data_IF_898439505390
#
_entry.id   IF_898439505390
#
_cell.length_a   1.000
_cell.length_b   1.000
_cell.length_c   1.000
_cell.angle_alpha   90.00
_cell.angle_beta   90.00
_cell.angle_gamma   90.00
#
_symmetry.space_group_name_H-M   'P 1'
#
loop_
_entity.id
_entity.type
_entity.pdbx_description
1 polymer ?
#
# COMPACT_ATOMS: atom_id res chain seq x y z
N UNK A 1 -39.83 -36.33 -0.22
CA UNK A 1 -39.42 -35.55 -0.86
C UNK A 1 -39.90 -34.34 0.32
N UNK A 2 -38.96 -33.75 0.61
CA UNK A 2 -38.78 -32.38 1.84
C UNK A 2 -37.78 -31.42 1.32
N UNK A 3 -38.53 -30.38 0.42
CA UNK A 3 -37.91 -29.31 0.28
C UNK A 3 -37.41 -28.86 1.44
N UNK A 4 -36.12 -28.72 1.89
CA UNK A 4 -35.37 -27.91 2.45
C UNK A 4 -35.08 -26.38 1.83
N UNK A 5 -35.85 -25.24 1.97
CA UNK A 5 -35.48 -24.34 1.79
C UNK A 5 -34.28 -23.60 2.08
N UNK A 6 -33.25 -23.57 1.46
CA UNK A 6 -31.86 -23.14 1.88
C UNK A 6 -32.31 -21.55 1.81
N UNK A 7 -32.24 -21.16 3.37
CA UNK A 7 -31.98 -20.06 3.32
C UNK A 7 -30.90 -18.96 2.51
N UNK A 8 -31.77 -17.62 1.84
CA UNK A 8 -31.10 -17.32 0.66
C UNK A 8 -30.37 -15.72 1.77
N UNK A 9 -29.50 -16.29 2.42
CA UNK A 9 -28.68 -15.08 3.51
C UNK A 9 -27.46 -15.42 2.76
N UNK A 10 -26.90 -15.27 1.65
CA UNK A 10 -25.78 -14.38 1.60
C UNK A 10 -26.46 -13.23 1.55
N UNK A 11 -26.15 -11.98 2.89
CA UNK A 11 -27.01 -11.12 2.93
C UNK A 11 -26.36 -9.84 1.71
N UNK A 12 -26.93 -9.49 0.75
CA UNK A 12 -26.54 -8.61 0.13
C UNK A 12 -25.36 -7.55 0.60
N UNK A 13 -24.22 -7.58 0.82
CA UNK A 13 -23.33 -6.96 1.63
C UNK A 13 -23.81 -4.94 1.64
N UNK A 14 -24.11 -4.43 2.53
CA UNK A 14 -24.32 -2.95 2.21
C UNK A 14 -23.05 -2.25 1.69
N UNK A 15 -23.58 -1.59 0.72
CA UNK A 15 -22.04 -1.22 0.11
C UNK A 15 -21.45 0.25 0.88
N UNK A 16 -22.40 0.67 1.98
CA UNK A 16 -21.92 1.56 2.96
C UNK A 16 -21.02 0.85 3.88
N UNK A 17 -21.35 -0.44 4.50
CA UNK A 17 -20.62 -1.14 5.28
C UNK A 17 -18.92 -1.90 4.38
N UNK A 18 -19.49 -1.96 3.17
CA UNK A 18 -18.15 -2.30 2.26
C UNK A 18 -16.86 -1.05 2.39
N UNK A 19 -17.86 0.07 2.03
CA UNK A 19 -17.06 1.60 1.78
C UNK A 19 -16.30 1.74 3.03
N UNK A 20 -16.84 1.60 4.32
CA UNK A 20 -16.36 1.87 5.78
C UNK A 20 -14.80 0.85 5.93
N UNK A 21 -15.37 -0.46 6.14
CA UNK A 21 -14.54 -1.28 6.00
C UNK A 21 -13.40 -0.53 4.89
N UNK A 22 -13.41 -0.67 3.72
CA UNK A 22 -12.53 0.02 2.86
C UNK A 22 -11.35 1.45 3.70
N UNK A 23 -12.30 1.97 4.01
CA UNK A 23 -11.66 3.27 5.03
C UNK A 23 -10.84 3.06 5.89
N UNK A 24 -11.59 2.16 7.15
CA UNK A 24 -10.75 1.54 7.93
C UNK A 24 -9.62 0.65 7.58
N UNK A 25 -9.12 -0.24 7.06
CA UNK A 25 -8.05 -0.58 6.46
C UNK A 25 -7.38 0.45 5.79
N UNK A 26 -7.72 1.30 4.92
CA UNK A 26 -6.78 2.40 4.13
C UNK A 26 -6.35 2.99 4.89
N UNK A 27 -6.48 3.61 6.54
CA UNK A 27 -5.96 4.46 7.59
C UNK A 27 -5.25 2.83 8.43
N UNK A 28 -5.62 1.81 8.32
CA UNK A 28 -4.32 0.93 9.04
C UNK A 28 -3.46 0.65 8.20
N UNK A 29 -3.67 0.88 6.65
CA UNK A 29 -2.31 0.45 5.64
C UNK A 29 -1.37 1.88 6.41
N UNK A 30 -1.78 3.24 6.34
CA UNK A 30 -1.28 4.23 6.53
C UNK A 30 -0.46 4.01 7.20
N UNK A 31 -0.75 4.28 8.58
CA UNK A 31 -0.47 4.05 10.30
C UNK A 31 0.59 2.67 10.22
N UNK A 32 0.07 2.05 9.46
CA UNK A 32 1.34 0.73 10.02
C UNK A 32 2.59 0.92 8.90
N UNK A 33 2.61 1.53 7.66
CA UNK A 33 3.03 1.79 7.07
C UNK A 33 4.10 2.97 7.92
N UNK A 34 3.85 4.12 8.20
CA UNK A 34 4.26 5.01 8.81
C UNK A 34 5.18 4.49 10.55
N UNK A 35 4.90 3.13 11.24
CA UNK A 35 4.79 2.41 11.85
C UNK A 35 6.19 1.54 11.44
N UNK A 36 5.92 1.59 10.13
CA UNK A 36 7.40 0.13 9.47
C UNK A 36 8.46 1.08 9.09
N UNK A 37 8.03 2.34 8.68
CA UNK A 37 8.76 3.55 8.37
C UNK A 37 9.82 4.09 9.93
N UNK A 38 8.79 4.60 10.97
CA UNK A 38 9.83 4.78 12.09
C UNK A 38 10.20 3.56 13.16
N UNK A 39 9.89 2.81 12.95
CA UNK A 39 11.10 1.72 13.38
C UNK A 39 12.15 1.32 12.48
N UNK A 40 11.99 0.82 11.25
CA UNK A 40 13.10 0.87 10.71
C UNK A 40 14.40 2.00 10.39
N UNK A 41 13.57 3.38 9.73
CA UNK A 41 14.56 4.21 9.40
C UNK A 41 15.79 4.32 10.01
N UNK A 42 15.86 4.66 11.36
CA UNK A 42 17.07 4.48 12.48
C UNK A 42 17.99 3.94 12.90
N UNK A 43 17.60 2.57 11.81
CA UNK A 43 18.84 1.38 12.13
C UNK A 43 19.35 1.37 11.11
N UNK A 44 19.46 1.91 9.99
CA UNK A 44 20.39 1.99 8.92
C UNK A 44 21.03 3.43 8.88
N UNK A 45 22.46 3.05 8.85
CA UNK A 45 23.44 3.65 8.61
C UNK A 45 23.85 3.75 7.26
N UNK A 46 23.93 5.06 6.70
CA UNK A 46 24.31 5.08 5.02
C UNK A 46 25.57 4.87 4.91
N UNK A 47 25.98 4.04 4.01
CA UNK A 47 27.24 3.48 3.54
C UNK A 47 28.40 2.71 4.62
N UNK A 48 27.24 2.69 5.64
CA UNK A 48 28.20 1.89 7.12
C UNK A 48 27.55 0.59 7.37
N UNK A 49 27.88 -0.47 6.46
CA UNK A 49 27.47 -1.92 6.49
C UNK A 49 27.10 -2.29 7.90
N UNK A 50 28.78 -2.33 8.58
CA UNK A 50 29.23 -3.14 9.88
C UNK A 50 27.91 -2.29 11.05
N UNK A 51 28.03 -0.35 11.18
CA UNK A 51 27.18 -0.07 12.08
C UNK A 51 25.89 -0.35 11.64
N UNK A 52 24.69 -0.60 10.31
CA UNK A 52 23.82 -0.76 10.52
C UNK A 52 23.38 -2.30 10.49
N UNK A 53 23.96 -3.45 10.84
CA UNK A 53 24.05 -4.29 11.21
C UNK A 53 24.45 -4.52 12.40
N UNK A 54 25.40 -3.66 13.43
CA UNK A 54 24.90 -3.75 14.72
C UNK A 54 23.53 -3.16 15.48
N UNK A 55 23.46 -2.19 14.95
CA UNK A 55 21.99 -1.74 14.78
C UNK A 55 20.87 -2.40 14.92
N UNK A 56 21.13 -3.32 13.69
CA UNK A 56 19.69 -4.14 13.61
C UNK A 56 19.61 -5.38 14.63
N UNK A 57 20.70 -5.53 15.19
CA UNK A 57 21.35 -6.56 15.96
C UNK A 57 21.30 -6.38 17.40
N UNK A 58 21.28 -5.07 17.80
CA UNK A 58 20.91 -4.53 19.08
C UNK A 58 19.39 -4.37 19.09
N UNK A 59 19.12 -3.86 18.57
CA UNK A 59 17.43 -3.30 18.30
C UNK A 59 16.87 -4.33 17.08
N UNK A 60 16.98 -5.95 17.46
CA UNK A 60 16.33 -6.72 16.61
C UNK A 60 14.53 -7.00 16.61
N UNK A 61 14.01 -6.52 17.65
CA UNK A 61 12.88 -6.45 17.97
C UNK A 61 12.08 -5.09 17.65
N UNK A 62 12.71 -3.99 17.22
CA UNK A 62 12.30 -2.67 16.28
C UNK A 62 12.46 -3.11 14.67
N UNK A 63 13.65 -3.83 14.56
CA UNK A 63 13.40 -4.21 13.17
C UNK A 63 12.27 -5.17 12.76
N UNK A 64 12.27 -5.85 13.60
CA UNK A 64 10.99 -6.97 13.52
C UNK A 64 9.99 -6.54 13.27
N UNK A 65 9.40 -5.54 13.90
CA UNK A 65 8.01 -4.53 13.98
C UNK A 65 7.89 -3.97 13.01
N UNK A 66 9.09 -3.35 12.74
CA UNK A 66 8.63 -3.02 11.24
C UNK A 66 8.51 -3.60 10.20
N UNK A 67 9.73 -5.00 10.12
CA UNK A 67 8.70 -5.90 8.84
C UNK A 67 7.36 -6.28 9.36
N UNK A 68 6.68 -6.38 10.73
CA UNK A 68 5.34 -6.59 10.76
C UNK A 68 4.48 -6.14 10.16
N UNK A 69 4.59 -4.41 10.48
CA UNK A 69 4.01 -3.30 10.18
C UNK A 69 4.09 -2.96 8.34
N UNK A 70 4.94 -3.91 8.05
CA UNK A 70 4.92 -3.49 6.42
C UNK A 70 4.01 -4.32 5.90
N UNK A 71 3.94 -5.67 6.41
CA UNK A 71 3.10 -6.89 5.96
C UNK A 71 1.83 -6.53 6.61
N UNK A 72 1.42 -5.93 7.99
CA UNK A 72 -0.13 -6.02 8.11
C UNK A 72 -0.79 -4.43 6.81
N UNK A 73 0.17 -3.38 6.80
CA UNK A 73 0.37 -2.53 5.83
C UNK A 73 -0.26 -3.22 4.22
N UNK A 74 0.57 -4.05 3.67
CA UNK A 74 0.00 -4.78 2.72
C UNK A 74 -0.98 -5.39 2.85
N UNK A 75 -1.38 -5.99 4.04
CA UNK A 75 -2.54 -7.07 4.11
C UNK A 75 -3.86 -6.24 3.78
N UNK A 76 -3.62 -5.07 4.82
CA UNK A 76 -4.92 -4.05 5.07
C UNK A 76 -4.82 -3.05 3.16
N UNK A 77 -3.79 -3.29 2.46
CA UNK A 77 -4.02 -2.77 1.22
C UNK A 77 -4.73 -3.81 0.28
N UNK A 78 -4.19 -4.65 0.10
CA UNK A 78 -4.93 -5.76 -0.64
C UNK A 78 -6.44 -6.11 -0.01
N UNK A 79 -7.15 -5.75 1.41
CA UNK A 79 -8.45 -5.73 1.91
C UNK A 79 -9.40 -4.47 0.75
N UNK A 80 -8.48 -3.45 0.97
CA UNK A 80 -8.78 -1.78 0.45
C UNK A 80 -8.86 -2.19 -0.63
N UNK A 81 -7.94 -2.76 -1.65
CA UNK A 81 -8.29 -3.24 -3.18
C UNK A 81 -9.46 -3.88 -3.61
N UNK A 82 -9.47 -5.45 -2.99
CA UNK A 82 -10.97 -5.75 -2.81
C UNK A 82 -12.56 -5.12 -2.81
N UNK A 83 -12.23 -4.17 -1.40
CA UNK A 83 -13.50 -3.31 -1.13
C UNK A 83 -13.74 -2.24 -2.05
N UNK A 84 -12.25 -1.47 -2.40
CA UNK A 84 -13.02 -0.64 -3.41
C UNK A 84 -13.74 -0.70 -5.07
N UNK A 85 -12.87 -2.30 -5.35
CA UNK A 85 -13.47 -2.63 -6.43
C UNK A 85 -15.27 -2.56 -6.74
N UNK A 86 -15.57 -3.39 -5.11
CA UNK A 86 -16.92 -3.60 -4.74
C UNK A 86 -17.56 -2.68 -4.66
N UNK A 87 -17.31 -1.16 -4.38
CA UNK A 87 -17.54 -0.08 -4.39
C UNK A 87 -17.63 0.56 -5.43
N UNK A 88 -16.89 0.78 -6.26
CA UNK A 88 -16.23 1.63 -7.26
C UNK A 88 -17.07 0.80 -8.90
N UNK A 89 -17.18 -0.33 -8.77
CA UNK A 89 -17.83 -1.29 -9.85
C UNK A 89 -19.29 -0.29 -10.84
N UNK A 90 -20.08 -0.03 -9.64
CA UNK A 90 -21.10 0.63 -10.46
C UNK A 90 -21.20 1.53 -11.66
N UNK A 91 -19.98 2.44 -11.21
CA UNK A 91 -19.49 3.15 -12.35
C UNK A 91 -18.95 2.66 -13.66
N UNK A 92 -17.93 1.66 -12.80
CA UNK A 92 -17.54 1.12 -14.62
C UNK A 92 -16.96 -0.32 -14.17
N UNK A 93 -17.17 -1.24 -14.73
CA UNK A 93 -16.66 -2.76 -14.06
C UNK A 93 -15.35 -2.96 -14.62
N UNK A 94 -14.96 -2.35 -16.05
CA UNK A 94 -13.61 -2.47 -16.90
C UNK A 94 -12.62 -1.60 -15.92
N UNK A 95 -12.86 0.07 -15.65
CA UNK A 95 -11.87 0.48 -14.68
C UNK A 95 -11.47 0.41 -13.15
N UNK A 96 -12.51 -0.18 -12.48
CA UNK A 96 -12.95 -0.76 -11.39
C UNK A 96 -11.19 -2.12 -11.47
N UNK A 97 -11.81 -2.98 -12.02
CA UNK A 97 -10.88 -4.29 -12.68
C UNK A 97 -9.34 -3.80 -13.33
N UNK A 98 -9.41 -3.06 -13.53
CA UNK A 98 -8.21 -1.96 -13.94
C UNK A 98 -7.25 -1.58 -12.78
N UNK A 99 -7.90 -1.14 -12.07
CA UNK A 99 -7.13 -0.37 -11.25
C UNK A 99 -7.33 -1.54 -9.67
N UNK A 100 -8.25 -2.55 -9.71
CA UNK A 100 -7.65 -3.68 -8.70
C UNK A 100 -6.49 -4.81 -9.31
N UNK A 101 -5.94 -4.53 -10.65
CA UNK A 101 -4.73 -5.13 -11.35
C UNK A 101 -3.90 -4.56 -10.63
N UNK A 102 -3.56 -3.16 -11.09
CA UNK A 102 -2.53 -2.52 -10.86
C UNK A 102 -2.36 -2.47 -9.24
N UNK A 103 -3.62 -2.22 -8.34
CA UNK A 103 -3.01 -2.81 -6.63
C UNK A 103 -2.34 -3.91 -6.46
N UNK A 104 -2.94 -5.22 -7.14
CA UNK A 104 -2.48 -6.55 -6.56
C UNK A 104 -0.72 -6.21 -7.52
N UNK A 105 -0.57 -5.91 -8.93
CA UNK A 105 0.80 -6.21 -9.19
C UNK A 105 2.14 -5.07 -7.80
N UNK A 106 0.85 -3.64 -7.54
CA UNK A 106 1.96 -3.16 -6.52
C UNK A 106 2.02 -4.12 -5.32
N UNK A 107 1.05 -4.42 -4.73
CA UNK A 107 1.08 -5.58 -3.61
C UNK A 107 2.10 -7.01 -4.08
N UNK A 108 2.49 -7.23 -5.14
CA UNK A 108 3.47 -8.14 -5.59
C UNK A 108 5.10 -8.06 -5.24
N UNK A 109 4.90 -6.39 -6.22
CA UNK A 109 6.67 -5.90 -5.86
C UNK A 109 6.69 -5.38 -4.19
N UNK A 110 5.38 -4.99 -3.65
CA UNK A 110 5.46 -4.93 -2.42
C UNK A 110 6.26 -6.47 -1.39
N UNK A 111 5.35 -7.55 -1.80
CA UNK A 111 6.31 -8.84 -1.63
C UNK A 111 7.43 -8.81 -1.66
N UNK A 112 8.26 -8.20 -2.83
CA UNK A 112 9.96 -8.64 -2.95
C UNK A 112 10.17 -7.49 -1.90
N UNK A 113 9.81 -6.68 -1.55
CA UNK A 113 10.36 -5.36 -0.71
C UNK A 113 10.89 -5.86 0.10
N UNK A 114 9.24 -6.46 0.98
CA UNK A 114 9.90 -7.46 3.04
C UNK A 114 10.27 -8.57 2.71
N UNK A 115 10.40 -9.06 1.53
CA UNK A 115 11.14 -10.06 1.70
C UNK A 115 12.72 -9.88 1.59
N UNK A 116 13.48 -8.83 0.78
CA UNK A 116 14.58 -8.10 1.28
C UNK A 116 14.41 -7.47 2.33
N UNK A 117 13.50 -6.87 3.03
CA UNK A 117 13.74 -6.53 4.63
C UNK A 117 14.03 -7.56 5.50
N UNK A 118 13.71 -8.95 5.22
CA UNK A 118 14.12 -10.02 5.97
C UNK A 118 15.67 -10.12 5.93
N UNK A 119 16.04 -9.86 4.71
CA UNK A 119 17.37 -10.90 4.85
C UNK A 119 18.77 -10.70 5.50
N UNK A 120 18.51 -9.56 6.38
CA UNK A 120 19.46 -8.99 7.31
C UNK A 120 19.22 -9.68 8.91
N UNK A 121 18.07 -10.21 8.95
CA UNK A 121 17.92 -11.10 10.11
C UNK A 121 18.69 -12.94 9.69
N UNK A 122 17.94 -12.70 8.35
CA UNK A 122 18.91 -14.60 8.00
C UNK A 122 20.64 -14.56 7.46
N UNK A 123 20.46 -13.15 7.16
CA UNK A 123 22.41 -13.10 7.03
C UNK A 123 22.72 -13.39 8.51
N UNK A 124 22.46 -12.18 9.24
CA UNK A 124 23.35 -11.83 10.55
C UNK A 124 23.31 -12.95 11.63
N UNK A 125 22.61 -13.58 11.87
CA UNK A 125 21.76 -14.47 12.67
C UNK A 125 22.21 -16.03 12.21
N UNK A 126 22.86 -16.49 10.94
CA UNK A 126 22.64 -17.13 10.64
C UNK A 126 24.20 -17.77 10.78
N UNK A 127 24.62 -18.85 11.43
CA UNK A 127 25.88 -19.57 11.69
C UNK A 127 26.64 -20.37 10.91
N UNK A 128 25.71 -20.82 10.34
CA UNK A 128 25.68 -21.58 8.71
C UNK A 128 26.25 -21.23 7.75
N UNK A 129 25.99 -19.43 7.30
CA UNK A 129 26.58 -18.77 6.53
C UNK A 129 28.50 -18.73 6.77
N UNK A 130 28.37 -17.96 7.85
CA UNK A 130 29.87 -17.85 8.65
C UNK A 130 31.42 -19.27 7.95
N UNK A 131 30.11 -20.49 7.99
CA UNK A 131 30.91 -21.47 6.90
C UNK A 131 31.91 -21.01 5.44
N UNK A 132 30.93 -20.26 4.64
CA UNK A 132 31.20 -19.44 3.10
C UNK A 132 31.29 -18.49 3.03
N UNK A 133 30.65 -17.56 3.84
CA UNK A 133 31.22 -15.92 4.01
C UNK A 133 31.87 -15.57 5.04
N UNK A 134 32.28 -14.52 4.85
CA UNK A 134 33.07 -13.91 6.05
C UNK A 134 31.78 -13.16 6.65
N UNK A 135 31.87 -12.83 8.16
CA UNK A 135 31.26 -11.37 8.50
C UNK A 135 30.72 -9.93 8.38
N UNK A 136 32.15 -9.27 7.24
CA UNK A 136 32.18 -8.70 6.39
C UNK A 136 31.11 -8.67 5.19
N UNK A 137 31.24 -9.73 4.47
CA UNK A 137 30.87 -9.76 3.37
C UNK A 137 28.97 -9.52 3.59
N UNK A 138 28.36 -11.06 4.82
CA UNK A 138 26.99 -10.75 5.18
C UNK A 138 26.51 -9.32 5.63
N UNK A 139 27.37 -8.78 6.63
CA UNK A 139 26.78 -6.92 6.38
C UNK A 139 26.65 -6.43 5.28
N UNK A 140 27.96 -6.02 4.25
CA UNK A 140 27.65 -6.16 2.83
C UNK A 140 26.03 -6.32 2.43
N UNK A 141 26.20 -7.72 2.49
CA UNK A 141 24.89 -8.42 1.67
C UNK A 141 23.67 -7.40 2.57
N UNK A 142 23.44 -7.49 3.62
CA UNK A 142 22.39 -7.28 4.38
C UNK A 142 21.97 -5.81 4.23
N UNK A 143 23.56 -4.92 4.33
CA UNK A 143 22.64 -3.32 3.87
C UNK A 143 22.60 -3.15 2.17
N UNK A 144 22.89 -4.08 1.32
CA UNK A 144 22.41 -4.25 -0.16
C UNK A 144 21.24 -4.48 -0.39
N UNK A 145 20.72 -5.60 0.74
CA UNK A 145 19.57 -5.78 0.83
C UNK A 145 18.58 -4.99 0.85
N UNK A 146 18.93 -3.84 1.86
CA UNK A 146 17.91 -2.83 2.30
C UNK A 146 17.74 -1.68 1.56
N UNK A 147 19.12 -1.68 0.88
CA UNK A 147 18.95 -0.76 -0.71
C UNK A 147 18.15 -1.31 -1.82
N UNK A 148 18.60 -2.47 -1.64
CA UNK A 148 17.36 -2.68 -2.90
C UNK A 148 15.65 -2.69 -2.45
N UNK A 149 15.37 -2.84 -1.28
CA UNK A 149 14.43 -2.46 -0.55
C UNK A 149 14.13 -1.34 -0.99
N UNK A 150 14.62 -0.25 -0.85
CA UNK A 150 14.58 0.93 -1.04
C UNK A 150 14.29 1.48 -2.97
N UNK A 151 15.00 0.99 -3.46
CA UNK A 151 15.22 1.15 -4.99
C UNK A 151 13.84 0.67 -5.56
N UNK A 152 13.32 -0.69 -5.06
CA UNK A 152 12.03 -1.33 -5.41
C UNK A 152 10.70 -0.47 -4.81
N UNK A 153 10.44 0.15 -3.82
CA UNK A 153 9.74 0.72 -2.95
C UNK A 153 9.14 1.63 -4.26
N UNK A 154 9.76 2.36 -4.82
CA UNK A 154 9.04 3.56 -5.85
C UNK A 154 8.51 2.68 -7.27
N UNK A 155 9.06 1.75 -7.83
CA UNK A 155 8.46 0.71 -8.70
C UNK A 155 6.77 0.01 -7.67
N UNK A 156 6.98 -0.58 -7.22
CA UNK A 156 5.38 -0.33 -6.62
C UNK A 156 4.38 1.13 -6.54
N UNK A 157 5.43 1.94 -5.82
CA UNK A 157 4.45 3.14 -6.41
C UNK A 157 3.93 3.88 -7.53
N UNK A 158 4.74 3.08 -8.59
CA UNK A 158 3.82 3.61 -9.98
C UNK A 158 2.55 2.94 -10.16
N UNK A 159 2.31 1.17 -10.03
CA UNK A 159 0.96 0.90 -9.85
C UNK A 159 -0.14 1.49 -8.79
N UNK A 160 0.71 1.72 -7.75
CA UNK A 160 -0.30 2.57 -6.76
C UNK A 160 -0.94 3.42 -6.83
N UNK A 161 0.26 4.28 -7.54
CA UNK A 161 -0.25 5.65 -8.17
C UNK A 161 -1.75 5.58 -9.85
N UNK A 162 -1.35 4.59 -9.90
CA UNK A 162 -2.27 4.39 -11.30
C UNK A 162 -3.25 4.11 -10.75
N UNK A 163 -3.49 2.77 -9.78
CA UNK A 163 -4.77 2.62 -9.20
C UNK A 163 -5.57 3.73 -8.44
N UNK A 164 -4.72 4.95 -7.93
CA UNK A 164 -5.34 5.91 -7.08
C UNK A 164 -6.30 6.94 -8.32
N UNK A 165 -5.52 6.84 -9.51
CA UNK A 165 -5.67 7.68 -10.45
C UNK A 165 -7.19 7.00 -10.95
N UNK A 166 -7.12 5.43 -11.18
CA UNK A 166 -8.13 4.98 -11.36
C UNK A 166 -9.71 5.03 -10.62
N UNK A 167 -9.27 4.68 -9.48
CA UNK A 167 -9.99 4.93 -8.21
C UNK A 167 -10.43 6.74 -8.58
N UNK A 168 -9.58 7.68 -8.58
CA UNK A 168 -10.35 8.72 -8.39
C UNK A 168 -11.04 9.40 -9.24
N UNK A 169 -10.70 8.82 -10.73
CA UNK A 169 -11.66 9.36 -11.44
C UNK A 169 -12.93 8.49 -11.47
N UNK A 170 -13.15 7.18 -10.85
CA UNK A 170 -14.39 6.64 -10.43
C UNK A 170 -14.87 7.55 -9.56
N UNK A 171 -14.42 7.69 -8.53
CA UNK A 171 -15.03 8.19 -7.24
C UNK A 171 -15.52 10.00 -7.77
N UNK A 172 -14.83 10.35 -8.79
CA UNK A 172 -15.14 11.71 -9.16
C UNK A 172 -16.64 11.56 -10.38
N UNK A 173 -16.85 10.50 -10.63
CA UNK A 173 -17.90 10.25 -11.66
C UNK A 173 -19.00 9.65 -11.26
N UNK A 174 -18.98 9.30 -10.02
CA UNK A 174 -19.73 8.32 -9.12
C UNK A 174 -20.83 9.45 -8.52
N UNK A 175 -22.14 8.96 -8.64
CA UNK A 175 -23.59 9.68 -8.08
C UNK A 175 -23.35 9.83 -6.14
N UNK A 176 -22.50 8.54 -5.49
CA UNK A 176 -22.47 8.45 -4.49
C UNK A 176 -21.30 8.43 -3.40
N UNK A 177 -20.69 9.40 -3.91
CA UNK A 177 -19.44 10.07 -3.12
C UNK A 177 -19.36 11.39 -3.62
N UNK A 178 -18.41 12.09 -2.89
CA UNK A 178 -17.90 13.67 -2.88
C UNK A 178 -16.79 13.78 -4.02
N UNK A 179 -17.45 14.40 -5.29
CA UNK A 179 -16.33 14.80 -6.43
C UNK A 179 -15.11 14.76 -6.07
N UNK A 180 -15.24 15.94 -4.93
CA UNK A 180 -13.61 16.26 -4.63
C UNK A 180 -12.40 15.18 -3.80
N UNK A 181 -13.35 14.44 -3.12
CA UNK A 181 -12.14 13.45 -2.77
C UNK A 181 -11.45 12.38 -3.95
N UNK A 182 -12.09 12.18 -5.22
CA UNK A 182 -11.87 11.64 -6.65
C UNK A 182 -10.81 12.62 -6.74
N UNK A 183 -10.86 13.68 -7.01
CA UNK A 183 -9.98 14.36 -7.72
C UNK A 183 -8.35 14.50 -6.86
N UNK A 184 -9.24 14.94 -5.72
CA UNK A 184 -7.68 14.88 -4.52
C UNK A 184 -6.79 13.70 -4.49
N UNK A 185 -7.41 12.25 -4.78
CA UNK A 185 -7.12 11.25 -5.20
C UNK A 185 -6.26 11.07 -6.41
N UNK A 186 -6.93 11.17 -6.99
CA UNK A 186 -6.20 11.52 -8.54
C UNK A 186 -4.97 11.98 -8.56
N UNK A 187 -4.72 13.57 -8.24
CA UNK A 187 -3.90 13.87 -7.78
C UNK A 187 -2.76 13.47 -7.30
N UNK A 188 -3.29 12.91 -5.77
CA UNK A 188 -2.02 11.75 -4.91
C UNK A 188 -1.35 11.08 -5.90
N UNK A 189 -2.04 10.06 -6.97
CA UNK A 189 -1.62 9.18 -7.46
C UNK A 189 -1.19 9.50 -8.56
N UNK A 190 -1.02 10.47 -8.97
CA UNK A 190 0.01 11.33 -10.37
C UNK A 190 1.25 11.94 -9.38
N UNK A 191 1.02 12.53 -8.16
CA UNK A 191 2.13 12.41 -7.13
C UNK A 191 2.98 11.24 -7.36
N UNK A 192 2.90 10.28 -6.96
CA UNK A 192 3.47 8.89 -6.90
C UNK A 192 4.13 8.66 -8.14
N UNK A 193 3.42 8.18 -9.28
CA UNK A 193 4.13 7.62 -10.31
C UNK A 193 5.16 9.21 -10.61
N UNK A 194 4.63 10.52 -10.70
CA UNK A 194 5.93 11.56 -10.74
C UNK A 194 7.36 11.30 -9.97
N UNK A 195 6.98 11.23 -8.85
CA UNK A 195 7.99 10.82 -7.86
C UNK A 195 8.83 9.72 -8.33
N UNK A 196 8.24 8.65 -8.39
CA UNK A 196 8.91 7.43 -8.97
C UNK A 196 9.72 7.23 -9.85
N UNK A 197 8.92 7.93 -11.19
CA UNK A 197 9.78 8.06 -12.49
C UNK A 197 10.84 9.24 -12.05
N UNK A 198 10.83 10.42 -11.38
CA UNK A 198 11.56 11.26 -11.38
C UNK A 198 13.34 11.12 -10.01
N UNK A 199 12.73 9.68 -9.77
CA UNK A 199 13.71 8.54 -8.57
C UNK A 199 14.50 7.71 -9.64
N UNK A 200 13.77 6.96 -10.56
CA UNK A 200 14.60 6.23 -11.58
C UNK A 200 15.54 7.25 -12.89
N UNK A 201 14.68 8.21 -13.17
CA UNK A 201 15.72 9.33 -14.48
C UNK A 201 16.90 9.99 -13.10
N UNK A 202 16.62 10.43 -12.25
CA UNK A 202 17.33 11.58 -11.82
C UNK A 202 17.29 11.23 -10.05
N UNK A 203 17.93 10.41 -9.47
CA UNK A 203 18.42 10.25 -8.05
C UNK A 203 18.05 11.60 -7.42
N UNK A 204 18.96 12.13 -7.67
CA UNK A 204 19.19 13.64 -7.01
C UNK A 204 18.02 14.04 -7.09
N UNK A 205 17.55 14.36 -8.26
CA UNK A 205 16.23 15.59 -8.28
C UNK A 205 15.06 14.90 -7.47
N UNK A 206 14.77 13.56 -7.66
CA UNK A 206 13.52 12.62 -7.32
C UNK A 206 13.80 13.52 -5.35
N UNK A 207 14.81 13.00 -4.97
CA UNK A 207 14.94 13.24 -3.33
C UNK A 207 14.17 15.08 -2.99
N UNK A 208 14.61 16.04 -3.96
CA UNK A 208 14.31 17.69 -4.02
C UNK A 208 12.50 17.54 -3.78
N UNK A 209 11.89 16.52 -4.54
CA UNK A 209 10.51 16.41 -4.82
C UNK A 209 9.52 16.30 -3.77
N UNK A 210 10.23 15.19 -3.24
CA UNK A 210 9.27 13.90 -2.26
C UNK A 210 8.56 14.83 -0.47
N UNK A 211 9.10 16.61 -0.22
CA UNK A 211 8.60 16.92 0.35
C UNK A 211 7.66 17.61 0.26
N UNK A 212 7.29 17.50 -1.07
CA UNK A 212 6.31 18.35 -1.24
C UNK A 212 4.98 17.15 -2.03
N UNK A 213 5.46 16.48 -2.65
CA UNK A 213 4.69 14.92 -3.34
C UNK A 213 3.90 14.39 -2.14
N UNK A 214 4.73 14.24 -1.16
CA UNK A 214 4.17 13.16 0.04
C UNK A 214 3.34 13.68 0.61
N UNK A 215 3.51 15.20 1.05
CA UNK A 215 1.93 15.16 1.73
C UNK A 215 0.71 15.82 0.98
N UNK A 216 1.26 15.53 -0.46
CA UNK A 216 -0.54 16.10 -1.08
C UNK A 216 -1.03 14.88 -1.65
N UNK A 217 -0.02 13.18 -1.61
CA UNK A 217 -0.50 12.06 -1.61
C UNK A 217 -1.32 11.31 -0.69
N UNK A 218 -0.64 11.82 0.73
CA UNK A 218 -1.72 11.29 2.59
C UNK A 218 -2.70 12.22 2.36
N UNK A 219 -2.81 13.71 1.77
CA UNK A 219 -3.57 13.96 2.14
C UNK A 219 -5.02 13.94 1.33
N UNK A 220 -4.22 13.34 -0.37
CA UNK A 220 -5.52 12.64 -0.79
C UNK A 220 -6.27 11.25 -0.69
N UNK A 221 -5.42 10.49 -0.06
CA UNK A 221 -5.58 9.10 0.50
C UNK A 221 -6.61 9.05 1.39
N UNK A 222 -5.55 9.80 2.75
CA UNK A 222 -6.38 10.29 4.05
C UNK A 222 -7.88 10.88 4.29
N UNK A 223 -7.96 11.93 3.19
CA UNK A 223 -9.38 12.35 3.14
C UNK A 223 -10.22 11.11 2.70
N UNK A 224 -9.87 10.35 1.78
CA UNK A 224 -10.44 9.33 0.50
C UNK A 224 -10.75 8.67 2.22
N UNK A 225 -10.33 8.02 2.49
CA UNK A 225 -9.81 6.85 3.48
C UNK A 225 -10.69 7.07 4.97
N UNK A 226 -10.50 8.58 5.61
CA UNK A 226 -11.39 8.95 6.26
C UNK A 226 -13.08 9.40 6.08
N UNK A 227 -13.19 9.92 5.02
CA UNK A 227 -14.52 9.95 4.81
C UNK A 227 -15.51 8.74 3.96
N UNK A 228 -14.83 7.68 3.53
CA UNK A 228 -15.10 6.14 3.23
C UNK A 228 -15.44 5.49 4.77
N UNK A 229 -14.61 5.84 5.98
CA UNK A 229 -14.66 5.65 7.57
C UNK A 229 -15.72 5.85 8.10
N UNK A 230 -15.72 6.81 8.13
CA UNK A 230 -16.60 7.81 8.88
C UNK A 230 -18.27 8.14 8.12
N UNK A 231 -18.34 8.34 6.79
CA UNK A 231 -19.47 8.58 6.29
C UNK A 231 -19.81 7.63 4.98
N UNK A 232 -19.18 6.56 4.90
CA UNK A 232 -19.47 5.77 3.83
C UNK A 232 -19.43 6.37 2.65
N UNK A 233 -20.79 5.48 1.96
CA UNK A 233 -21.29 5.57 0.64
C UNK A 233 -23.18 6.03 0.80
N UNK A 234 -23.50 7.00 -0.03
CA UNK A 234 -24.99 7.27 0.37
C UNK A 234 -25.20 5.94 -0.82
N UNK A 235 -25.77 5.06 -0.57
CA UNK A 235 -26.52 3.38 -0.45
C UNK A 235 -27.61 3.57 -1.46
N UNK A 236 -28.37 4.85 -1.50
CA UNK A 236 -29.79 4.82 -2.50
C UNK A 236 -29.43 5.14 -3.72
N UNK A 237 -28.50 6.13 -3.54
CA UNK A 237 -27.28 6.47 -5.16
C UNK A 237 -26.30 5.81 -5.81
N UNK A 238 -26.17 5.04 -4.65
CA UNK A 238 -25.00 3.52 -5.56
C UNK A 238 -26.02 2.67 -5.59
N UNK A 239 -27.26 2.02 -5.52
CA UNK A 239 -27.98 1.27 -6.07
C UNK A 239 -28.70 1.92 -7.25
N UNK A 240 -28.78 2.84 -7.39
CA UNK A 240 -29.38 3.65 -8.58
C UNK A 240 -28.65 4.07 -9.77
N UNK A 241 -27.22 4.11 -9.50
CA UNK A 241 -26.24 3.98 -10.54
C UNK A 241 -25.66 2.62 -10.95
N UNK A 242 -25.96 1.67 -10.01
CA UNK A 242 -25.90 0.03 -10.10
C UNK A 242 -26.78 -0.42 -10.65
N UNK A 243 -28.00 -0.03 -11.37
CA UNK A 243 -29.19 -0.45 -11.77
C UNK A 243 -28.82 0.18 -12.95
N UNK A 244 -28.54 1.04 -12.98
CA UNK A 244 -28.82 2.04 -14.69
C UNK A 244 -27.54 1.66 -15.72
N UNK A 245 -26.03 1.06 -15.01
CA UNK A 245 -24.72 0.23 -15.38
C UNK A 245 -24.77 -1.62 -15.82
N UNK A 246 -26.28 -1.80 -15.69
CA UNK A 246 -26.30 -3.17 -15.34
C UNK A 246 -26.49 -3.91 -16.44
#
# INVERSE_FOLDING_TARGET
MSTSEIPKHFRKESPALQARLAGGLWWLCILAGVVGFVAGAPLIVANDAAATAANILAKESLFRLGFVADLVSGASYLGVTALMYCVVKPVSRSLSLLAAFFGLVGLAIGGITWASHLAPLLLLHGDQYLTAFTMSQLQAMSLAALQLQTQLFPLGMVFFGIQCMSIGYLVARSTFLPRILGVLLAIGGTCYVLASFAYFLTPSFGRLFLPFIVPVAFIGEGALGLWLLVKGVNEQRWHEQARVNR
#
